data_IF_181356242884
#
_entry.id   IF_181356242884
#
_cell.length_a   1.000
_cell.length_b   1.000
_cell.length_c   1.000
_cell.angle_alpha   90.00
_cell.angle_beta   90.00
_cell.angle_gamma   90.00
#
_symmetry.space_group_name_H-M   'P 1'
#
loop_
_entity.id
_entity.type
_entity.pdbx_description
1 polymer ?
#
# COMPACT_ATOMS: atom_id res chain seq x y z
N UNK A 1 6.65 7.96 5.05
CA UNK A 1 7.93 7.03 5.96
C UNK A 1 8.42 5.73 5.65
N UNK A 2 9.46 5.56 5.44
CA UNK A 2 9.93 4.32 4.61
C UNK A 2 9.48 2.68 5.61
N UNK A 3 8.93 1.69 5.28
CA UNK A 3 9.24 0.53 5.67
C UNK A 3 10.35 0.29 6.66
N UNK A 4 11.35 0.79 6.01
CA UNK A 4 12.22 0.47 7.00
C UNK A 4 12.89 1.13 8.17
N UNK A 5 12.10 2.70 8.18
CA UNK A 5 12.54 3.38 9.01
C UNK A 5 11.28 3.09 10.20
N UNK A 6 10.15 2.87 9.71
CA UNK A 6 9.02 2.39 10.47
C UNK A 6 9.42 1.06 11.40
N UNK A 7 10.19 0.33 10.89
CA UNK A 7 10.99 -0.77 11.45
C UNK A 7 11.90 -0.52 12.65
N UNK A 8 12.57 0.38 12.50
CA UNK A 8 13.76 0.45 13.02
C UNK A 8 13.20 1.19 14.06
N UNK A 9 12.31 2.49 13.92
CA UNK A 9 11.76 3.09 15.15
C UNK A 9 11.08 2.40 16.05
N UNK A 10 10.25 1.35 15.69
CA UNK A 10 9.68 0.59 16.53
C UNK A 10 10.35 -0.43 17.31
N UNK A 11 11.15 -0.68 16.46
CA UNK A 11 12.12 -1.50 17.14
C UNK A 11 12.88 -1.21 18.22
N UNK A 12 13.88 -0.31 17.89
CA UNK A 12 14.48 0.82 18.94
C UNK A 12 13.41 1.92 19.96
N UNK A 13 12.14 2.04 19.67
CA UNK A 13 10.95 2.12 20.83
C UNK A 13 11.02 1.26 21.92
N UNK A 14 10.30 0.34 21.61
CA UNK A 14 10.46 -1.29 22.09
C UNK A 14 11.87 -1.30 23.25
N UNK A 15 12.72 -1.35 22.44
CA UNK A 15 13.90 -2.13 23.51
C UNK A 15 14.51 -0.57 24.61
N UNK A 16 14.42 0.64 24.12
CA UNK A 16 14.34 1.78 24.91
C UNK A 16 12.69 1.42 26.34
N UNK A 17 11.97 1.30 25.71
CA UNK A 17 10.69 1.12 27.08
C UNK A 17 11.30 0.46 27.74
N UNK A 18 11.76 -1.10 26.98
CA UNK A 18 11.77 -2.34 28.12
C UNK A 18 13.46 -2.00 29.29
N UNK A 19 14.45 -1.47 28.09
CA UNK A 19 15.86 -0.73 29.25
C UNK A 19 14.87 0.33 30.36
N UNK A 20 14.30 1.32 30.00
CA UNK A 20 13.50 2.42 30.72
C UNK A 20 13.02 1.48 31.69
N UNK A 21 12.29 0.50 31.87
CA UNK A 21 11.10 -0.44 32.84
C UNK A 21 12.41 -0.99 33.62
N UNK A 22 13.20 -1.44 33.50
CA UNK A 22 14.48 -1.99 34.39
C UNK A 22 15.64 -1.02 34.37
N UNK A 23 15.40 0.31 34.34
CA UNK A 23 16.24 0.87 34.63
C UNK A 23 15.34 1.81 35.66
N UNK A 24 14.38 1.71 36.10
CA UNK A 24 13.65 2.40 36.87
C UNK A 24 12.77 1.58 37.89
N UNK A 25 13.01 -0.04 37.54
CA UNK A 25 12.90 -1.29 38.71
C UNK A 25 14.13 -0.93 39.47
N UNK A 26 15.43 -0.46 39.14
CA UNK A 26 16.50 -0.26 39.79
C UNK A 26 16.50 1.03 40.79
N UNK A 27 15.79 1.78 40.16
CA UNK A 27 15.86 2.92 40.93
C UNK A 27 14.34 3.36 41.95
N UNK A 28 13.75 2.63 42.08
CA UNK A 28 12.15 2.27 42.18
C UNK A 28 12.49 1.08 43.75
N UNK A 29 11.94 1.73 45.49
CA UNK A 29 12.15 0.91 46.54
C UNK A 29 11.42 -0.47 46.10
N UNK A 30 11.84 -1.31 46.70
CA UNK A 30 10.97 -2.78 46.93
C UNK A 30 9.87 -2.21 47.15
N UNK A 31 9.22 -1.89 48.44
CA UNK A 31 7.76 -1.27 48.94
C UNK A 31 6.86 -0.91 47.96
N UNK A 32 7.35 -0.04 47.30
CA UNK A 32 6.58 0.67 46.11
C UNK A 32 6.31 -0.16 45.15
N UNK A 33 7.15 -1.06 44.51
CA UNK A 33 6.82 -1.98 43.30
C UNK A 33 6.25 -3.56 44.38
N UNK A 34 5.90 -3.47 45.49
CA UNK A 34 4.94 -4.69 45.79
C UNK A 34 3.78 -4.08 46.03
N UNK A 35 2.23 -5.28 45.83
CA UNK A 35 0.96 -4.92 46.38
C UNK A 35 0.19 -4.55 45.30
N UNK A 36 -0.55 -3.24 45.56
CA UNK A 36 -1.43 -2.92 44.56
C UNK A 36 -1.04 -1.85 43.55
N UNK A 37 -0.19 -1.74 43.36
CA UNK A 37 0.63 -0.65 42.64
C UNK A 37 0.89 -1.54 40.92
N UNK A 38 1.15 -2.49 41.93
CA UNK A 38 1.87 -3.59 41.02
C UNK A 38 0.70 -4.06 40.07
N UNK A 39 -0.50 -4.35 40.38
CA UNK A 39 -1.57 -5.20 39.95
C UNK A 39 -2.43 -4.08 39.41
N UNK A 40 -2.67 -2.87 39.68
CA UNK A 40 -2.70 -2.15 39.01
C UNK A 40 -2.33 -1.13 37.12
N UNK A 41 -1.16 -1.25 37.56
CA UNK A 41 0.12 -1.13 36.20
C UNK A 41 -0.33 -2.13 35.54
N UNK A 42 0.01 -3.59 36.22
CA UNK A 42 0.08 -4.26 35.17
C UNK A 42 -1.57 -4.64 34.54
N UNK A 43 -2.51 -4.37 35.41
CA UNK A 43 -4.34 -4.90 34.69
C UNK A 43 -3.81 -3.04 33.17
N UNK A 44 -3.78 -2.12 33.72
CA UNK A 44 -3.26 -1.14 32.44
C UNK A 44 -2.29 -1.14 31.65
N UNK A 45 -1.36 -1.74 31.82
CA UNK A 45 -0.29 -2.35 30.83
C UNK A 45 -1.09 -3.44 29.92
N UNK A 46 -2.21 -4.40 30.37
CA UNK A 46 -2.77 -5.39 29.48
C UNK A 46 -3.77 -4.97 28.64
N UNK A 47 -4.93 -3.63 29.31
CA UNK A 47 -5.69 -3.24 29.27
C UNK A 47 -4.94 -2.05 27.57
N UNK A 48 -4.05 -1.65 27.53
CA UNK A 48 -3.19 -1.10 26.56
C UNK A 48 -2.80 -1.95 25.50
N UNK A 49 -2.46 -3.12 25.84
CA UNK A 49 -2.45 -3.99 25.26
C UNK A 49 -2.95 -5.09 24.18
N UNK A 50 -4.52 -4.93 24.98
CA UNK A 50 -5.47 -5.16 23.88
C UNK A 50 -5.74 -4.38 22.75
N UNK A 51 -5.91 -2.92 23.17
CA UNK A 51 -5.96 -1.75 22.56
C UNK A 51 -5.49 -1.78 21.20
N UNK A 52 -3.67 -1.60 21.64
CA UNK A 52 -2.33 -1.96 20.77
C UNK A 52 -2.94 -3.22 19.60
N UNK A 53 -2.83 -4.00 20.41
CA UNK A 53 -3.35 -5.60 19.44
C UNK A 53 -4.30 -5.02 18.37
N UNK A 54 -5.51 -4.53 18.78
CA UNK A 54 -6.52 -4.11 17.95
C UNK A 54 -6.32 -3.23 16.97
N UNK A 55 -5.63 -1.94 17.62
CA UNK A 55 -5.28 -1.02 16.23
C UNK A 55 -4.25 -1.48 15.05
N UNK A 56 -3.26 -2.34 15.66
CA UNK A 56 -2.35 -2.74 14.94
C UNK A 56 -3.25 -4.04 13.65
N UNK A 57 -4.27 -4.67 14.29
CA UNK A 57 -5.14 -5.35 13.50
C UNK A 57 -5.77 -4.55 12.39
N UNK A 58 -6.60 -3.07 12.24
CA UNK A 58 -6.94 -2.31 11.69
C UNK A 58 -6.19 -2.04 10.93
N UNK A 59 -4.82 -1.62 11.58
CA UNK A 59 -3.77 -0.60 10.70
C UNK A 59 -3.21 -2.04 8.81
N UNK A 60 -3.25 -3.43 9.86
CA UNK A 60 -2.91 -4.28 8.46
C UNK A 60 -4.76 -4.66 8.13
N UNK A 61 -5.39 -4.69 8.33
CA UNK A 61 -6.44 -4.60 7.38
C UNK A 61 -6.92 -3.80 6.56
N UNK A 62 -6.58 -2.43 6.87
CA UNK A 62 -6.30 -1.13 6.05
C UNK A 62 -5.20 -0.95 4.86
N UNK A 63 -4.19 -1.58 5.54
CA UNK A 63 -2.71 -1.47 4.43
C UNK A 63 -3.28 -2.21 3.90
N UNK A 64 -3.84 -3.71 3.88
CA UNK A 64 -4.30 -4.87 2.82
C UNK A 64 -5.24 -4.12 1.92
N UNK A 65 -6.15 -3.31 2.66
CA UNK A 65 -7.45 -2.79 1.49
C UNK A 65 -7.02 -2.38 0.90
N UNK A 66 -5.79 -1.51 0.72
CA UNK A 66 -5.11 -0.19 0.09
C UNK A 66 -4.51 -0.95 -0.86
N UNK A 67 -3.81 -2.03 -0.77
CA UNK A 67 -2.99 -2.76 -1.52
C UNK A 67 -3.50 -3.48 -2.74
N UNK A 68 -4.97 -4.01 -2.32
CA UNK A 68 -5.87 -4.98 -2.99
C UNK A 68 -6.66 -3.69 -3.46
N UNK A 69 -7.08 -2.88 -3.54
CA UNK A 69 -7.58 -1.90 -4.01
C UNK A 69 -6.75 -1.21 -5.84
N UNK A 70 -5.66 -0.92 -5.60
CA UNK A 70 -4.71 -0.26 -6.27
C UNK A 70 -4.20 -1.95 -6.83
N UNK A 71 -3.97 -2.81 -6.81
CA UNK A 71 -4.00 -4.36 -7.70
C UNK A 71 -5.06 -4.67 -8.31
N UNK A 72 -6.33 -4.56 -7.81
CA UNK A 72 -7.53 -4.35 -8.44
C UNK A 72 -7.68 -3.60 -9.52
N UNK A 73 -7.61 -2.23 -9.28
CA UNK A 73 -7.46 -0.77 -10.69
C UNK A 73 -6.30 -1.26 -11.88
N UNK A 74 -4.95 -1.55 -11.24
CA UNK A 74 -4.32 -1.78 -11.89
C UNK A 74 -4.62 -3.51 -13.36
N UNK A 75 -5.33 -4.31 -12.29
CA UNK A 75 -5.73 -5.49 -12.88
C UNK A 75 -6.74 -5.01 -14.00
N UNK A 76 -7.65 -4.36 -13.72
CA UNK A 76 -9.25 -3.40 -14.15
C UNK A 76 -8.34 -2.76 -15.33
N UNK A 77 -7.53 -2.34 -15.50
CA UNK A 77 -6.66 -1.40 -16.61
C UNK A 77 -6.14 -2.44 -17.56
N UNK A 78 -5.51 -3.15 -17.33
CA UNK A 78 -5.06 -4.28 -18.10
C UNK A 78 -6.23 -4.74 -19.03
N UNK A 79 -7.22 -5.99 -18.15
CA UNK A 79 -8.92 -6.31 -18.76
C UNK A 79 -9.25 -5.60 -19.84
N UNK A 80 -9.46 -4.40 -19.27
CA UNK A 80 -10.02 -3.11 -20.16
C UNK A 80 -9.22 -3.09 -21.46
N UNK A 81 -7.87 -2.88 -21.37
CA UNK A 81 -7.23 -2.61 -22.45
C UNK A 81 -7.30 -3.73 -23.79
N UNK A 82 -7.39 -4.93 -23.03
CA UNK A 82 -8.07 -6.27 -24.01
C UNK A 82 -9.03 -6.46 -24.75
N UNK A 83 -9.84 -6.05 -23.88
CA UNK A 83 -11.18 -5.63 -24.16
C UNK A 83 -11.77 -4.61 -25.35
N UNK A 84 -10.76 -3.67 -25.32
CA UNK A 84 -10.68 -3.12 -25.89
C UNK A 84 -10.06 -3.22 -27.76
N UNK A 85 -8.32 -3.77 -27.46
CA UNK A 85 -8.42 -4.49 -28.64
C UNK A 85 -8.80 -5.45 -29.36
N UNK A 86 -9.63 -6.49 -28.33
CA UNK A 86 -10.54 -7.17 -29.16
C UNK A 86 -11.59 -6.37 -30.09
N UNK A 87 -12.21 -5.51 -29.27
CA UNK A 87 -13.28 -4.75 -30.09
C UNK A 87 -13.06 -4.14 -31.04
N UNK A 88 -11.47 -3.68 -31.00
CA UNK A 88 -10.64 -2.48 -31.95
C UNK A 88 -10.81 -3.32 -33.18
N UNK A 89 -10.12 -5.04 -33.11
CA UNK A 89 -10.22 -6.08 -34.07
C UNK A 89 -11.41 -6.53 -34.51
N UNK A 90 -12.58 -6.93 -33.67
CA UNK A 90 -13.31 -6.77 -34.57
C UNK A 90 -14.34 -5.76 -35.06
N UNK A 91 -13.81 -4.35 -34.96
CA UNK A 91 -14.20 -3.67 -35.64
C UNK A 91 -13.54 -3.35 -37.29
N UNK A 92 -12.28 -3.93 -37.50
CA UNK A 92 -12.00 -4.32 -38.84
C UNK A 92 -10.35 -3.22 -39.18
N UNK A 93 -10.43 -3.59 -40.32
CA UNK A 93 -9.15 -2.91 -40.62
C UNK A 93 -8.78 -1.26 -40.67
N UNK A 94 -10.11 -0.33 -39.95
CA UNK A 94 -10.00 0.99 -40.22
C UNK A 94 -9.67 1.06 -38.73
N UNK A 95 -10.05 0.28 -37.57
CA UNK A 95 -9.18 0.57 -36.55
C UNK A 95 -7.76 -0.17 -36.02
N UNK A 96 -6.87 0.08 -37.13
CA UNK A 96 -5.98 -0.66 -36.84
C UNK A 96 -4.50 0.98 -36.33
N UNK A 97 -4.94 1.71 -37.09
CA UNK A 97 -4.09 3.15 -36.45
C UNK A 97 -4.62 3.18 -34.92
N UNK A 98 -5.57 3.33 -34.39
CA UNK A 98 -6.73 2.94 -32.96
C UNK A 98 -5.30 1.71 -32.20
N UNK A 99 -5.46 0.94 -32.76
CA UNK A 99 -5.53 -0.25 -32.45
C UNK A 99 -3.66 0.04 -32.01
N UNK A 100 -2.82 -0.03 -32.91
CA UNK A 100 -1.21 0.41 -32.77
C UNK A 100 -0.93 1.54 -31.36
N UNK A 101 -1.82 2.65 -31.46
CA UNK A 101 -1.40 3.34 -30.98
C UNK A 101 -1.91 3.40 -28.90
N UNK A 102 -2.77 2.04 -29.08
CA UNK A 102 -3.43 1.47 -27.95
C UNK A 102 -1.85 0.84 -27.18
N UNK A 103 -1.72 0.06 -28.30
CA UNK A 103 -0.18 -0.87 -27.65
C UNK A 103 0.94 0.27 -27.22
N UNK A 104 1.44 1.42 -27.93
CA UNK A 104 2.07 1.97 -27.76
C UNK A 104 1.86 2.87 -26.68
N UNK A 105 0.62 2.93 -25.90
CA UNK A 105 0.17 3.25 -24.79
C UNK A 105 0.41 2.70 -23.63
N UNK A 106 0.17 1.14 -23.44
CA UNK A 106 0.22 0.23 -22.52
C UNK A 106 1.81 0.64 -21.92
N UNK A 107 2.70 0.08 -22.45
CA UNK A 107 4.39 -0.05 -22.33
C UNK A 107 4.52 1.71 -21.57
N UNK A 108 4.22 2.61 -21.79
CA UNK A 108 4.81 4.03 -21.44
C UNK A 108 3.84 4.28 -20.58
N UNK A 109 1.72 3.95 -20.11
CA UNK A 109 1.16 3.90 -19.14
C UNK A 109 1.58 3.51 -18.28
N UNK A 110 2.36 2.10 -18.15
CA UNK A 110 2.79 1.40 -17.13
C UNK A 110 4.13 1.93 -16.03
N UNK A 111 5.06 2.59 -17.30
CA UNK A 111 6.10 3.13 -17.02
C UNK A 111 5.88 4.20 -15.98
N UNK A 112 4.72 4.86 -16.21
CA UNK A 112 4.73 6.30 -15.49
C UNK A 112 3.62 6.14 -14.68
N UNK A 113 2.91 5.17 -14.57
CA UNK A 113 2.07 4.91 -12.98
C UNK A 113 2.72 4.48 -12.17
N UNK A 114 3.72 3.71 -12.79
CA UNK A 114 4.96 3.08 -11.32
C UNK A 114 5.68 4.45 -11.40
N UNK A 115 6.12 5.48 -12.07
CA UNK A 115 7.21 6.78 -11.61
C UNK A 115 6.15 7.27 -10.62
N UNK A 116 5.18 7.86 -10.85
CA UNK A 116 3.92 8.62 -10.95
C UNK A 116 3.39 8.17 -8.77
N UNK A 117 3.82 6.78 -8.74
CA UNK A 117 2.87 6.38 -7.46
C UNK A 117 3.87 5.93 -6.72
N UNK A 118 5.45 5.37 -7.29
CA UNK A 118 6.80 5.64 -6.61
C UNK A 118 6.90 6.81 -5.28
N UNK A 119 6.17 6.83 -4.01
CA UNK A 119 6.82 7.84 -3.22
C UNK A 119 8.42 7.96 -2.81
N UNK A 120 8.65 8.84 -3.05
CA UNK A 120 9.29 9.50 -2.44
C UNK A 120 9.86 10.77 -3.67
N UNK A 121 11.48 11.14 -3.11
CA UNK A 121 11.88 12.73 -3.65
C UNK A 121 12.07 12.88 -5.35
N UNK A 122 11.61 11.91 -6.06
CA UNK A 122 11.48 11.62 -7.60
C UNK A 122 10.73 11.63 -8.02
N UNK A 123 9.02 11.52 -7.73
CA UNK A 123 7.95 11.13 -8.34
C UNK A 123 7.45 12.25 -9.08
N UNK A 124 7.19 12.96 -10.10
CA UNK A 124 6.41 13.86 -10.45
C UNK A 124 5.23 13.80 -9.80
N UNK A 125 5.16 15.38 -8.92
CA UNK A 125 3.55 15.82 -8.37
C UNK A 125 2.21 15.93 -9.73
N UNK A 126 2.90 16.07 -11.07
CA UNK A 126 1.80 16.24 -11.42
C UNK A 126 1.32 15.12 -12.53
N UNK A 127 0.01 14.74 -12.62
CA UNK A 127 -0.48 13.56 -13.04
C UNK A 127 -0.87 14.75 -14.87
N UNK A 128 0.50 14.41 -15.72
CA UNK A 128 0.46 14.61 -17.23
C UNK A 128 -0.53 14.16 -17.65
N UNK A 129 -0.66 14.59 -18.59
CA UNK A 129 -2.03 13.95 -19.86
C UNK A 129 -1.29 13.36 -20.90
N UNK A 130 -1.58 12.27 -20.91
CA UNK A 130 -0.36 11.18 -22.52
C UNK A 130 -0.99 11.57 -23.41
N UNK A 131 0.07 12.53 -23.90
CA UNK A 131 -0.05 12.79 -25.52
C UNK A 131 -0.19 11.66 -26.53
N UNK A 132 -0.13 10.53 -26.08
CA UNK A 132 -0.23 9.01 -27.30
C UNK A 132 -1.77 8.82 -27.13
N UNK A 133 -1.82 8.90 -25.34
CA UNK A 133 -3.70 8.38 -24.79
C UNK A 133 -4.37 9.67 -25.61
N UNK A 134 -4.34 10.58 -25.92
CA UNK A 134 -5.42 11.96 -26.67
C UNK A 134 -5.04 11.44 -27.78
N UNK A 135 -4.21 10.84 -29.05
CA UNK A 135 -4.45 10.73 -29.64
C UNK A 135 -4.92 9.33 -30.60
N UNK A 136 -4.43 8.33 -29.38
CA UNK A 136 -5.58 6.92 -29.40
C UNK A 136 -7.00 7.71 -29.42
N UNK A 137 -7.28 8.74 -28.02
CA UNK A 137 -9.07 8.73 -28.50
C UNK A 137 -9.50 9.51 -29.36
N UNK A 138 -8.65 10.27 -30.52
CA UNK A 138 -8.91 11.01 -31.18
C UNK A 138 -9.03 10.40 -32.54
N UNK A 139 -8.09 8.98 -32.66
CA UNK A 139 -8.60 7.81 -33.63
C UNK A 139 -9.70 7.08 -33.07
N UNK A 140 -9.81 6.84 -32.17
CA UNK A 140 -11.24 6.22 -31.25
C UNK A 140 -12.64 7.00 -32.51
N UNK A 141 -12.83 8.35 -32.40
CA UNK A 141 -13.56 9.55 -32.25
C UNK A 141 -13.93 9.50 -33.87
N UNK A 142 -12.31 9.39 -34.35
CA UNK A 142 -12.45 9.85 -36.25
C UNK A 142 -13.06 8.16 -36.56
N UNK A 143 -13.28 7.23 -35.64
CA UNK A 143 -14.15 5.77 -37.18
C UNK A 143 -14.88 5.86 -37.38
N UNK A 144 -15.15 5.68 -38.70
CA UNK A 144 -16.67 5.76 -39.18
C UNK A 144 -17.41 4.59 -39.37
N UNK A 145 -18.70 4.52 -38.42
CA UNK A 145 -19.02 2.92 -38.76
C UNK A 145 -19.72 3.22 -39.81
N UNK A 146 -20.25 2.32 -40.49
CA UNK A 146 -20.72 1.65 -41.54
C UNK A 146 -22.01 1.04 -41.85
N UNK A 147 -21.98 0.22 -40.17
CA UNK A 147 -23.21 -0.29 -40.03
C UNK A 147 -24.10 -0.22 -38.69
N UNK A 148 -24.89 -0.48 -38.01
CA UNK A 148 -25.05 -0.54 -36.53
C UNK A 148 -24.42 -1.14 -35.32
N UNK A 149 -23.54 -2.71 -35.93
CA UNK A 149 -23.11 -3.26 -35.19
C UNK A 149 -21.67 -2.20 -34.92
N UNK A 150 -21.03 -1.32 -36.06
CA UNK A 150 -19.82 -0.63 -35.71
C UNK A 150 -20.15 0.24 -35.12
N UNK A 151 -21.33 1.01 -35.02
CA UNK A 151 -21.75 2.06 -34.25
C UNK A 151 -21.92 1.43 -32.53
N UNK A 152 -22.44 0.31 -32.43
CA UNK A 152 -22.56 -0.39 -30.90
C UNK A 152 -20.84 -0.65 -30.10
N UNK A 153 -20.00 -0.98 -31.10
CA UNK A 153 -18.45 -1.39 -31.01
C UNK A 153 -17.77 0.15 -30.87
N UNK A 154 -18.01 1.21 -31.80
CA UNK A 154 -17.32 2.38 -31.30
C UNK A 154 -18.03 3.05 -30.01
N UNK A 155 -19.28 3.28 -29.73
CA UNK A 155 -19.78 3.61 -27.76
C UNK A 155 -19.30 2.67 -27.15
N UNK A 156 -19.07 1.49 -27.23
CA UNK A 156 -18.51 0.30 -26.19
C UNK A 156 -17.09 0.84 -26.39
N UNK A 157 -16.44 0.78 -27.43
CA UNK A 157 -14.84 1.25 -27.19
C UNK A 157 -14.62 2.77 -26.12
N UNK A 158 -15.20 3.78 -27.10
CA UNK A 158 -15.32 4.38 -25.81
C UNK A 158 -15.72 4.87 -24.52
N UNK A 159 -16.83 4.30 -24.44
CA UNK A 159 -17.04 3.95 -22.77
C UNK A 159 -15.84 3.68 -22.12
N UNK A 160 -15.65 2.26 -22.54
CA UNK A 160 -14.47 1.57 -21.95
C UNK A 160 -13.31 1.90 -21.97
N UNK A 161 -12.94 2.83 -22.39
CA UNK A 161 -11.51 3.87 -22.39
C UNK A 161 -11.45 5.34 -21.67
N UNK A 162 -12.81 5.39 -21.07
CA UNK A 162 -13.26 6.61 -20.57
C UNK A 162 -13.11 5.99 -19.29
N UNK A 163 -13.56 4.89 -18.47
CA UNK A 163 -13.42 4.18 -17.48
C UNK A 163 -11.98 3.97 -17.10
N UNK A 164 -11.23 3.65 -18.16
CA UNK A 164 -9.54 3.52 -18.05
C UNK A 164 -9.00 4.68 -17.27
N UNK A 165 -9.58 5.85 -18.66
CA UNK A 165 -9.29 7.21 -17.82
C UNK A 165 -9.32 7.32 -16.36
N UNK A 166 -10.49 7.15 -15.81
CA UNK A 166 -11.43 7.47 -14.60
C UNK A 166 -10.28 6.78 -13.71
N UNK A 167 -10.28 4.98 -13.89
CA UNK A 167 -9.38 4.29 -12.97
C UNK A 167 -8.04 4.36 -12.98
N UNK A 168 -7.11 5.27 -14.01
CA UNK A 168 -6.07 5.73 -14.22
C UNK A 168 -5.93 7.03 -12.97
N UNK A 169 -7.14 8.02 -12.68
CA UNK A 169 -7.12 8.87 -12.06
C UNK A 169 -7.31 8.45 -10.56
N UNK A 170 -8.31 7.09 -10.12
CA UNK A 170 -8.14 6.54 -9.17
C UNK A 170 -6.67 6.35 -8.44
N UNK A 171 -6.03 5.21 -9.24
CA UNK A 171 -4.43 5.09 -9.15
C UNK A 171 -3.89 6.05 -8.64
N UNK A 172 -4.05 7.50 -9.08
CA UNK A 172 -3.19 8.65 -8.98
C UNK A 172 -3.70 9.52 -7.45
N UNK A 173 -4.76 9.51 -7.38
CA UNK A 173 -5.49 9.83 -6.07
C UNK A 173 -5.17 9.18 -4.83
N UNK A 174 -5.47 7.87 -5.20
CA UNK A 174 -5.55 6.84 -4.44
C UNK A 174 -3.91 7.00 -3.55
N UNK A 175 -2.95 7.12 -4.28
CA UNK A 175 -2.06 6.76 -3.65
C UNK A 175 -1.42 7.40 -2.68
N UNK A 176 -2.26 8.61 -2.16
CA UNK A 176 -2.08 9.28 -1.03
C UNK A 176 -2.94 8.79 0.36
N UNK A 177 -3.53 7.71 0.27
CA UNK A 177 -4.36 7.16 1.87
C UNK A 177 -3.39 6.11 2.37
N UNK A 178 -2.22 6.79 2.78
CA UNK A 178 -1.39 6.34 3.79
C UNK A 178 -1.73 5.96 4.61
N UNK A 179 -1.53 5.27 5.34
CA UNK A 179 -2.16 5.37 6.95
C UNK A 179 -1.46 6.72 7.91
N UNK A 180 -2.19 7.44 8.26
CA UNK A 180 -1.87 8.42 9.52
C UNK A 180 -1.05 8.64 10.16
N UNK A 181 0.39 8.82 9.76
CA UNK A 181 1.46 9.09 10.68
C UNK A 181 1.13 9.08 12.46
N UNK A 182 0.54 9.94 12.30
CA UNK A 182 0.31 10.26 14.10
C UNK A 182 -0.46 9.04 14.32
N UNK A 183 -1.54 7.98 13.99
CA UNK A 183 -1.81 6.52 14.27
C UNK A 183 -0.63 5.86 15.18
N UNK A 184 0.56 5.57 13.78
CA UNK A 184 1.42 5.26 14.27
C UNK A 184 2.34 5.62 15.27
N UNK A 185 2.60 6.96 15.49
CA UNK A 185 3.31 7.25 16.79
C UNK A 185 2.95 6.77 17.85
N UNK A 186 1.38 7.11 18.42
CA UNK A 186 0.75 7.02 19.38
C UNK A 186 1.08 5.20 19.32
N UNK A 187 0.69 4.21 18.32
CA UNK A 187 1.07 2.54 18.42
C UNK A 187 2.28 2.46 19.07
N UNK A 188 3.04 3.16 18.52
CA UNK A 188 4.78 2.84 18.75
C UNK A 188 5.13 3.41 20.16
N UNK A 189 4.52 4.43 20.49
CA UNK A 189 4.36 4.92 22.09
C UNK A 189 3.45 4.01 22.94
N UNK A 190 2.98 3.68 22.84
CA UNK A 190 1.80 2.29 23.10
C UNK A 190 2.69 1.28 23.74
N UNK A 191 3.45 0.70 22.59
CA UNK A 191 4.33 -0.58 22.61
C UNK A 191 5.51 -0.05 23.46
N UNK A 192 5.95 1.11 23.59
CA UNK A 192 7.38 1.48 24.55
C UNK A 192 6.57 1.04 25.75
N UNK A 193 5.37 1.61 26.31
CA UNK A 193 4.94 1.98 28.06
C UNK A 193 4.53 0.61 28.01
N UNK A 194 4.25 -0.09 26.96
CA UNK A 194 3.61 -1.89 27.46
C UNK A 194 5.16 -2.15 27.58
N UNK A 195 6.20 -2.26 27.60
CA UNK A 195 7.43 -3.21 27.72
C UNK A 195 7.83 -2.81 28.63
N UNK A 196 8.10 -0.96 28.91
CA UNK A 196 8.33 -0.23 29.86
C UNK A 196 8.06 -1.15 31.30
N UNK A 197 6.48 -1.18 31.38
CA UNK A 197 6.13 -1.78 32.31
C UNK A 197 5.62 -3.20 32.48
N UNK A 198 6.49 -4.47 31.68
CA UNK A 198 6.78 -5.57 32.12
C UNK A 198 8.28 -5.65 32.01
N UNK A 199 8.93 -5.23 31.52
CA UNK A 199 10.47 -4.73 32.01
C UNK A 199 10.35 -4.20 33.44
N UNK A 200 9.44 -3.77 33.77
CA UNK A 200 9.61 -3.13 35.36
C UNK A 200 9.37 -3.96 36.41
N UNK A 201 8.31 -4.84 35.82
CA UNK A 201 8.41 -6.24 37.00
C UNK A 201 8.94 -7.54 36.47
N UNK A 202 9.72 -7.60 36.03
CA UNK A 202 10.48 -8.52 35.37
C UNK A 202 12.24 -9.07 35.76
N UNK A 203 12.17 -9.75 36.52
CA UNK A 203 13.24 -10.33 37.16
C UNK A 203 14.55 -9.95 35.80
N UNK A 204 15.60 -9.12 35.64
CA UNK A 204 16.61 -8.99 35.40
C UNK A 204 17.34 -10.23 34.66
N UNK A 205 17.20 -11.22 33.63
CA UNK A 205 17.84 -12.36 33.10
C UNK A 205 17.70 -12.30 31.93
N UNK A 206 18.50 -13.39 31.35
CA UNK A 206 18.95 -13.58 30.00
C UNK A 206 17.76 -13.64 29.12
N UNK A 207 16.54 -14.88 29.77
CA UNK A 207 15.64 -15.12 28.97
C UNK A 207 14.46 -13.82 29.00
N UNK A 208 14.32 -12.91 29.98
CA UNK A 208 13.65 -12.23 29.49
C UNK A 208 13.90 -10.81 28.41
N UNK A 209 15.65 -10.80 28.59
CA UNK A 209 15.80 -10.12 26.83
C UNK A 209 15.57 -10.95 25.97
N UNK A 210 15.78 -11.77 25.73
CA UNK A 210 15.33 -12.48 24.70
C UNK A 210 14.55 -12.82 24.23
N UNK A 211 13.44 -13.10 24.83
CA UNK A 211 11.85 -12.98 24.83
C UNK A 211 11.49 -11.76 24.34
N UNK A 212 12.29 -10.67 24.91
CA UNK A 212 11.95 -9.37 24.56
C UNK A 212 12.21 -9.01 23.14
N UNK A 213 14.13 -9.62 22.92
CA UNK A 213 14.19 -9.09 21.91
C UNK A 213 13.59 -9.59 20.42
N UNK A 214 12.90 -11.22 20.46
CA UNK A 214 11.97 -11.99 19.96
C UNK A 214 10.36 -11.22 19.65
N UNK A 215 10.19 -10.49 20.71
CA UNK A 215 9.07 -9.85 20.44
C UNK A 215 8.76 -8.68 19.74
N UNK A 216 9.68 -7.88 20.18
CA UNK A 216 10.07 -6.45 19.38
C UNK A 216 10.47 -6.60 17.92
N UNK A 217 11.31 -8.09 17.87
CA UNK A 217 11.19 -8.25 16.13
C UNK A 217 10.26 -8.52 15.82
N UNK A 218 9.51 -9.43 16.20
CA UNK A 218 8.07 -10.18 15.65
C UNK A 218 6.59 -8.64 15.27
N UNK A 219 6.47 -7.94 16.27
CA UNK A 219 6.03 -6.80 16.17
C UNK A 219 6.48 -5.51 15.67
N UNK A 220 7.62 -5.40 15.22
CA UNK A 220 8.46 -4.53 14.13
C UNK A 220 8.59 -4.97 12.88
N UNK A 221 8.35 -5.97 12.56
CA UNK A 221 8.20 -6.67 11.10
C UNK A 221 6.69 -6.83 11.12
N UNK A 222 6.04 -6.86 11.91
CA UNK A 222 4.58 -6.39 11.87
C UNK A 222 4.36 -5.22 11.08
N UNK A 223 4.55 -3.83 11.94
CA UNK A 223 4.61 -2.80 11.67
C UNK A 223 5.09 -2.65 10.14
N UNK A 224 6.68 -3.35 10.21
CA UNK A 224 7.30 -3.18 8.57
C UNK A 224 6.40 -3.08 7.58
N UNK A 225 5.43 -4.51 7.75
CA UNK A 225 4.38 -5.08 6.35
C UNK A 225 3.47 -3.91 6.81
N UNK A 226 2.69 -3.80 7.61
CA UNK A 226 1.66 -2.55 7.15
C UNK A 226 2.17 -1.66 6.23
N UNK A 227 3.37 -0.74 6.36
CA UNK A 227 4.01 0.57 5.81
C UNK A 227 4.28 0.23 5.02
N UNK A 228 4.82 -1.59 4.41
CA UNK A 228 5.27 -1.58 3.11
C UNK A 228 3.57 -2.12 2.21
N UNK A 229 2.97 -2.34 2.83
CA UNK A 229 1.75 -2.55 2.15
C UNK A 229 0.83 -1.64 1.88
N UNK A 230 0.84 -0.43 2.61
CA UNK A 230 0.05 1.05 2.24
C UNK A 230 1.15 1.43 1.51
N UNK A 231 2.06 1.40 0.64
CA UNK A 231 2.55 1.83 -0.51
C UNK A 231 2.91 0.68 -1.28
N UNK A 232 1.98 0.57 -2.39
CA UNK A 232 1.82 -0.94 -3.09
C UNK A 232 2.87 -1.03 -4.74
N UNK A 233 3.16 -0.12 -4.79
CA UNK A 233 4.13 0.43 -6.18
C UNK A 233 5.36 0.44 -5.82
N UNK A 234 5.82 0.27 -3.82
CA UNK A 234 7.43 0.46 -3.91
C UNK A 234 7.24 -0.79 -2.76
N UNK A 235 8.68 -1.06 -2.25
CA UNK A 235 8.76 -1.90 -1.04
C UNK A 235 8.99 -3.57 -1.80
N UNK A 236 8.67 -4.03 -1.05
CA UNK A 236 8.55 -5.82 -1.11
C UNK A 236 7.81 -6.37 -1.28
N UNK A 237 6.35 -6.18 -1.19
CA UNK A 237 5.11 -6.34 -1.94
C UNK A 237 4.94 -5.56 -2.93
N UNK A 238 5.46 -5.49 -3.60
CA UNK A 238 4.96 -4.38 -5.17
C UNK A 238 3.64 -5.31 -5.76
N UNK A 239 3.03 -4.28 -6.32
CA UNK A 239 2.00 -4.55 -7.17
C UNK A 239 2.90 -5.42 -8.38
N UNK A 240 2.49 -6.55 -9.06
CA UNK A 240 3.15 -6.86 -10.36
C UNK A 240 2.60 -5.80 -11.61
N UNK A 241 3.92 -5.17 -12.16
CA UNK A 241 3.57 -4.60 -13.62
C UNK A 241 3.56 -5.46 -14.63
N UNK A 242 3.84 -6.32 -14.47
CA UNK A 242 3.68 -8.01 -15.81
C UNK A 242 2.09 -8.19 -15.99
N UNK A 243 0.65 -7.68 -15.39
CA UNK A 243 -0.02 -7.98 -15.75
C UNK A 243 -0.54 -7.02 -16.72
N UNK A 244 -0.21 -5.70 -16.85
CA UNK A 244 -0.54 -5.02 -18.13
C UNK A 244 0.50 -4.84 -18.90
N UNK A 245 1.56 -5.15 -18.88
CA UNK A 245 2.94 -5.55 -19.95
C UNK A 245 2.48 -6.42 -20.69
N UNK A 246 1.87 -7.38 -20.56
CA UNK A 246 1.58 -8.97 -21.66
C UNK A 246 0.39 -8.85 -21.42
N UNK A 247 -0.54 -8.07 -21.51
CA UNK A 247 -2.14 -8.14 -21.67
C UNK A 247 -2.39 -8.58 -23.40
N UNK A 248 -1.67 -8.14 -24.28
CA UNK A 248 -2.00 -7.97 -25.13
C UNK A 248 -1.67 -9.29 -26.46
N UNK A 249 -1.76 -10.05 -27.04
CA UNK A 249 -1.27 -10.91 -27.84
C UNK A 249 -0.72 -10.16 -28.96
N UNK A 250 0.59 -11.30 -29.52
CA UNK A 250 1.14 -10.46 -30.81
C UNK A 250 0.08 -9.93 -31.58
N UNK A 251 0.41 -8.80 -33.28
CA UNK A 251 -0.37 -8.77 -34.07
C UNK A 251 -0.32 -9.66 -34.85
N UNK A 252 -1.15 -10.80 -35.26
CA UNK A 252 -1.36 -11.17 -36.65
C UNK A 252 -2.04 -10.74 -37.98
#
# INVERSE_FOLDING_TARGET
MSSTAAFLASFAAILIGAALGTGLRRALPTELLEGGAKEAIRLSAGFLSTLAALVIGLMIASAKNTYDNQNSNIRQLGTNAVLVDEMLTKYGPQAKAARTLLREIIPSATARIWRENAAGKGGDPDFVVSETAERFYRAVEGLNPANAEQTSLKSRIIQITTDMGRTRLLVFTQADDAIPLPFFIVLVFWLAVIFASFSLFAEPGLIVVISTLVFALSVSSALFLIVDLSHPFQGLMQVSNHHLQMVLPKIE
#
